data_IF_655675471089
#
_entry.id   IF_655675471089
#
_cell.length_a   1.000
_cell.length_b   1.000
_cell.length_c   1.000
_cell.angle_alpha   90.00
_cell.angle_beta   90.00
_cell.angle_gamma   90.00
#
_symmetry.space_group_name_H-M   'P 1'
#
loop_
_entity.id
_entity.type
_entity.pdbx_description
1 polymer ?
#
# COMPACT_ATOMS: atom_id res chain seq x y z
N UNK A 1 -24.60 -26.27 -11.65
CA UNK A 1 -23.09 -25.74 -11.31
C UNK A 1 -22.92 -24.05 -10.32
N UNK A 2 -24.07 -23.49 -10.76
CA UNK A 2 -24.30 -21.97 -9.52
C UNK A 2 -24.26 -22.53 -8.37
N UNK A 3 -24.75 -23.51 -7.52
CA UNK A 3 -25.05 -23.19 -5.62
C UNK A 3 -24.00 -24.14 -5.48
N UNK A 4 -23.35 -24.43 -6.16
CA UNK A 4 -21.85 -25.45 -5.19
C UNK A 4 -20.96 -23.83 -4.97
N UNK A 5 -20.93 -23.27 -6.63
CA UNK A 5 -19.56 -22.41 -6.09
C UNK A 5 -20.36 -21.00 -5.14
N UNK A 6 -21.42 -20.81 -4.51
CA UNK A 6 -21.82 -19.74 -3.97
C UNK A 6 -21.76 -20.08 -2.40
N UNK A 7 -21.95 -21.20 -2.45
CA UNK A 7 -21.72 -22.60 -1.01
C UNK A 7 -19.67 -22.28 -0.88
N UNK A 8 -18.83 -22.13 -1.47
CA UNK A 8 -17.32 -22.07 -1.34
C UNK A 8 -16.87 -20.75 -1.38
N UNK A 9 -17.64 -19.92 -1.54
CA UNK A 9 -17.27 -18.56 -1.61
C UNK A 9 -17.87 -17.99 0.08
N UNK A 10 -19.12 -18.25 0.14
CA UNK A 10 -19.56 -18.19 1.69
C UNK A 10 -18.55 -18.66 2.59
N UNK A 11 -18.63 -20.34 2.41
CA UNK A 11 -17.52 -20.79 3.24
C UNK A 11 -16.19 -19.99 3.51
N UNK A 12 -15.80 -19.77 2.72
CA UNK A 12 -14.40 -19.23 2.48
C UNK A 12 -14.51 -17.64 3.33
N UNK A 13 -15.81 -16.85 3.12
CA UNK A 13 -16.32 -15.76 3.54
C UNK A 13 -15.87 -16.02 5.41
N UNK A 14 -16.91 -17.19 5.72
CA UNK A 14 -17.01 -17.05 7.35
C UNK A 14 -15.42 -17.85 7.65
N UNK A 15 -14.91 -18.80 7.51
CA UNK A 15 -13.41 -19.40 7.46
C UNK A 15 -12.44 -18.26 7.70
N UNK A 16 -12.57 -16.43 6.56
CA UNK A 16 -11.49 -15.34 6.81
C UNK A 16 -12.15 -14.94 8.14
N UNK A 17 -13.93 -14.70 8.76
CA UNK A 17 -13.73 -14.24 9.32
C UNK A 17 -13.28 -14.88 10.79
N UNK A 18 -13.77 -16.29 11.03
CA UNK A 18 -13.19 -16.99 12.12
C UNK A 18 -11.42 -16.40 12.55
N UNK A 19 -10.94 -16.78 11.57
CA UNK A 19 -9.18 -16.90 11.35
C UNK A 19 -8.87 -15.52 11.94
N UNK A 20 -9.50 -14.34 11.30
CA UNK A 20 -9.13 -12.99 11.87
C UNK A 20 -9.50 -12.91 13.32
N UNK A 21 -10.70 -13.39 13.29
CA UNK A 21 -10.88 -13.19 15.25
C UNK A 21 -9.74 -14.10 16.24
N UNK A 22 -8.92 -15.13 15.63
CA UNK A 22 -8.17 -16.09 16.45
C UNK A 22 -6.58 -14.70 16.46
N UNK A 23 -6.71 -14.67 15.16
CA UNK A 23 -5.61 -13.76 14.52
C UNK A 23 -5.23 -12.53 15.61
N UNK A 24 -6.32 -11.63 16.04
CA UNK A 24 -6.36 -10.36 16.06
C UNK A 24 -5.99 -10.32 18.17
N UNK A 25 -6.64 -11.68 18.63
CA UNK A 25 -6.29 -11.73 19.97
C UNK A 25 -4.55 -12.03 19.96
N UNK A 26 -4.19 -12.73 19.18
CA UNK A 26 -2.57 -13.24 19.23
C UNK A 26 -1.67 -11.94 18.95
N UNK A 27 -2.03 -11.39 17.65
CA UNK A 27 -0.95 -10.67 17.05
C UNK A 27 -0.53 -9.63 17.93
N UNK A 28 0.84 -9.44 17.64
CA UNK A 28 1.53 -8.16 18.55
C UNK A 28 1.39 -6.94 17.55
N UNK A 29 1.51 -6.93 16.30
CA UNK A 29 1.73 -5.96 14.78
C UNK A 29 0.75 -5.69 14.99
N UNK A 30 -0.67 -6.29 15.07
CA UNK A 30 -2.61 -5.55 15.37
C UNK A 30 -2.28 -4.61 16.04
N UNK A 31 -1.98 -5.11 17.36
CA UNK A 31 -2.52 -3.96 18.65
C UNK A 31 -1.50 -3.14 18.78
N UNK A 32 -0.41 -3.17 17.96
CA UNK A 32 0.50 -1.67 17.81
C UNK A 32 0.00 -1.08 16.52
N UNK A 33 -0.72 -1.41 15.28
CA UNK A 33 -1.36 -0.90 14.33
C UNK A 33 -2.59 -0.17 14.64
N UNK A 34 -3.49 -0.59 15.55
CA UNK A 34 -4.69 -0.08 15.83
C UNK A 34 -4.74 0.60 17.38
N UNK A 35 -3.65 0.62 18.02
CA UNK A 35 -3.41 1.41 19.17
C UNK A 35 -3.54 2.78 19.17
N UNK A 36 -3.65 3.23 17.77
CA UNK A 36 -4.58 4.83 17.54
C UNK A 36 -5.72 5.10 16.45
N UNK A 37 -5.92 3.44 16.03
CA UNK A 37 -7.14 3.17 14.83
C UNK A 37 -7.70 2.78 15.32
N UNK A 38 -8.96 3.08 14.74
CA UNK A 38 -10.29 1.57 14.44
C UNK A 38 -10.60 1.95 13.06
N UNK A 39 -10.88 0.79 12.31
CA UNK A 39 -11.25 1.01 10.70
C UNK A 39 -12.99 -0.21 11.07
N UNK A 40 -13.69 0.45 10.44
CA UNK A 40 -15.18 -0.43 10.51
C UNK A 40 -15.28 -0.35 8.33
N UNK A 41 -15.58 -1.80 8.99
CA UNK A 41 -15.41 -2.07 7.32
C UNK A 41 -16.09 -2.70 6.57
N UNK A 42 -17.14 -2.57 5.53
CA UNK A 42 -18.12 -3.04 4.88
C UNK A 42 -17.01 -3.72 3.93
N UNK A 43 -17.59 -5.14 3.64
CA UNK A 43 -17.18 -6.02 2.63
C UNK A 43 -18.56 -5.70 1.73
N UNK A 44 -18.35 -6.13 0.11
CA UNK A 44 -19.23 -6.80 -0.60
C UNK A 44 -19.02 -7.75 -1.79
N UNK A 45 -19.07 -8.88 -1.48
CA UNK A 45 -17.86 -10.33 -2.56
C UNK A 45 -18.91 -10.61 -2.89
N UNK A 46 -18.98 -11.05 -3.92
CA UNK A 46 -19.88 -11.70 -4.81
C UNK A 46 -21.29 -11.82 -4.55
N UNK A 47 -22.13 -10.86 -3.87
CA UNK A 47 -23.60 -10.77 -3.65
C UNK A 47 -23.70 -10.83 -2.27
N UNK A 48 -22.46 -11.29 -0.98
CA UNK A 48 -22.85 -11.09 -0.05
C UNK A 48 -22.22 -10.15 0.67
N UNK A 49 -22.75 -9.42 1.64
CA UNK A 49 -22.77 -8.53 2.25
C UNK A 49 -22.58 -9.01 3.88
N UNK A 50 -20.97 -8.44 4.52
CA UNK A 50 -20.80 -8.63 5.74
C UNK A 50 -19.84 -7.61 6.41
N UNK A 51 -19.55 -7.61 7.14
CA UNK A 51 -18.84 -6.57 8.10
C UNK A 51 -17.32 -6.62 8.98
N UNK A 52 -16.51 -5.83 9.64
CA UNK A 52 -15.57 -6.39 10.92
C UNK A 52 -15.34 -5.01 10.96
N UNK A 53 -14.77 -4.93 12.68
CA UNK A 53 -14.81 -4.04 12.97
C UNK A 53 -13.62 -4.34 13.99
N UNK A 54 -12.23 -3.28 13.72
CA UNK A 54 -10.91 -3.36 14.00
C UNK A 54 -10.38 -2.65 15.02
N UNK A 55 -10.77 -2.97 15.88
CA UNK A 55 -10.40 -1.79 17.48
C UNK A 55 -8.99 -2.55 18.15
N UNK A 56 -8.49 -1.68 18.80
CA UNK A 56 -6.62 -2.60 19.50
C UNK A 56 -6.79 -3.69 19.84
N UNK A 57 -8.41 -4.03 20.83
CA UNK A 57 -8.45 -4.53 21.92
C UNK A 57 -9.83 -5.58 21.52
N UNK A 58 -10.61 -5.63 20.59
CA UNK A 58 -12.02 -5.58 19.99
C UNK A 58 -11.77 -5.93 18.77
N UNK A 59 -12.12 -7.01 18.23
CA UNK A 59 -12.49 -7.17 17.01
C UNK A 59 -14.36 -8.12 16.95
N UNK A 60 -14.65 -7.25 15.88
CA UNK A 60 -16.11 -7.77 15.53
C UNK A 60 -16.60 -8.17 14.21
N UNK A 61 -17.12 -8.85 13.92
CA UNK A 61 -17.87 -9.30 12.41
C UNK A 61 -19.15 -9.92 12.38
N UNK A 62 -19.88 -9.48 11.44
CA UNK A 62 -21.15 -9.81 11.47
C UNK A 62 -21.11 -10.43 9.56
N UNK A 63 -21.96 -11.67 9.65
CA UNK A 63 -22.24 -12.21 8.10
C UNK A 63 -23.43 -11.65 7.72
N UNK A 64 -23.50 -11.24 6.51
CA UNK A 64 -25.30 -11.05 6.54
C UNK A 64 -25.82 -9.46 6.68
N UNK A 65 -24.93 -8.84 7.21
CA UNK A 65 -25.15 -7.38 8.29
C UNK A 65 -24.70 -6.26 6.62
N UNK A 66 -25.28 -5.09 6.95
CA UNK A 66 -24.78 -4.01 6.29
C UNK A 66 -24.54 -2.80 7.37
N UNK A 67 -22.76 -2.23 7.62
CA UNK A 67 -22.51 -1.50 8.68
C UNK A 67 -22.81 -0.09 8.22
N UNK A 68 -23.69 0.59 9.10
CA UNK A 68 -23.79 2.16 8.55
C UNK A 68 -22.81 2.75 9.36
N UNK A 69 -22.42 3.60 8.22
CA UNK A 69 -21.30 4.92 8.56
C UNK A 69 -19.74 4.03 8.13
N UNK A 70 -19.65 2.81 7.36
CA UNK A 70 -18.39 2.50 6.99
C UNK A 70 -17.34 2.96 6.61
N UNK A 71 -16.09 2.90 7.44
CA UNK A 71 -14.62 4.12 6.70
C UNK A 71 -13.94 3.24 5.65
N UNK A 72 -14.50 2.16 5.20
CA UNK A 72 -14.04 1.34 4.15
C UNK A 72 -15.43 0.79 3.33
N UNK A 73 -15.32 0.82 2.30
CA UNK A 73 -16.47 0.09 1.35
C UNK A 73 -15.76 -1.06 0.14
N UNK A 74 -15.50 -2.22 0.53
CA UNK A 74 -14.41 -2.95 -0.34
C UNK A 74 -15.81 -3.69 -1.52
N UNK A 75 -15.32 -3.92 -2.40
CA UNK A 75 -16.74 -4.41 -3.58
C UNK A 75 -15.64 -5.25 -4.46
N UNK A 76 -15.58 -6.87 -4.36
CA UNK A 76 -15.46 -7.78 -5.29
C UNK A 76 -16.43 -8.78 -6.18
N UNK A 77 -16.54 -8.27 -7.55
CA UNK A 77 -17.22 -8.68 -8.24
C UNK A 77 -17.51 -10.19 -8.92
N UNK A 78 -16.25 -10.48 -9.50
CA UNK A 78 -15.63 -11.41 -9.87
C UNK A 78 -15.26 -12.62 -8.60
N UNK A 79 -15.77 -13.57 -9.53
CA UNK A 79 -15.71 -15.12 -8.60
C UNK A 79 -14.69 -15.58 -8.57
N UNK A 80 -14.01 -15.67 -9.45
CA UNK A 80 -12.16 -16.27 -9.10
C UNK A 80 -11.66 -15.26 -8.22
N UNK A 81 -11.99 -14.05 -8.82
CA UNK A 81 -10.75 -12.98 -7.79
C UNK A 81 -10.82 -13.14 -6.51
N UNK A 82 -12.11 -13.59 -6.51
CA UNK A 82 -12.59 -13.39 -4.86
C UNK A 82 -11.99 -14.65 -4.18
N UNK A 83 -12.13 -16.10 -4.90
CA UNK A 83 -11.95 -17.55 -4.08
C UNK A 83 -10.14 -17.06 -3.77
N UNK A 84 -9.77 -16.62 -4.91
CA UNK A 84 -7.93 -16.39 -4.71
C UNK A 84 -7.82 -15.33 -3.52
N UNK A 85 -8.42 -14.53 -3.67
CA UNK A 85 -8.27 -13.10 -2.51
C UNK A 85 -8.90 -13.87 -1.22
N UNK A 86 -9.87 -14.33 -0.78
CA UNK A 86 -10.09 -15.33 0.55
C UNK A 86 -8.87 -16.27 0.71
N UNK A 87 -8.94 -17.08 -0.11
CA UNK A 87 -7.63 -17.96 -0.05
C UNK A 87 -6.22 -18.04 0.37
N UNK A 88 -6.02 -16.44 0.14
CA UNK A 88 -4.76 -15.73 0.69
C UNK A 88 -3.49 -15.05 -0.83
N UNK A 89 -4.08 -16.17 -1.85
CA UNK A 89 -3.19 -15.92 -2.91
C UNK A 89 -2.50 -14.67 -2.93
N UNK A 90 -1.08 -14.22 -3.23
CA UNK A 90 -0.69 -13.39 -3.66
C UNK A 90 -1.07 -12.78 -5.04
N UNK A 91 -1.94 -11.54 -4.93
CA UNK A 91 -2.70 -11.25 -6.17
C UNK A 91 -1.96 -10.08 -6.45
N UNK A 92 -0.73 -9.70 -6.29
CA UNK A 92 0.07 -8.53 -7.14
C UNK A 92 -0.17 -7.34 -7.14
N UNK A 93 -1.25 -6.62 -6.25
CA UNK A 93 -2.04 -5.91 -6.16
C UNK A 93 -1.55 -4.43 -6.70
N UNK A 94 -2.39 -3.15 -7.28
CA UNK A 94 -1.90 -2.16 -7.67
C UNK A 94 -2.95 -1.51 -7.39
N UNK A 95 -2.96 -0.03 -6.61
CA UNK A 95 -3.47 1.29 -7.05
C UNK A 95 -3.62 2.01 -8.25
N UNK A 96 -4.85 2.00 -9.12
CA UNK A 96 -4.80 2.48 -10.23
C UNK A 96 -3.93 3.73 -9.92
N UNK A 97 -3.22 4.57 -10.55
CA UNK A 97 -2.86 5.44 -10.45
C UNK A 97 -3.63 6.73 -11.14
N UNK A 98 -4.35 7.50 -10.38
CA UNK A 98 -5.22 8.59 -10.11
C UNK A 98 -4.59 9.80 -9.53
N UNK A 99 -4.92 11.11 -10.34
CA UNK A 99 -4.68 12.13 -9.82
C UNK A 99 -6.14 12.33 -8.80
N UNK A 100 -6.45 12.98 -7.64
CA UNK A 100 -7.09 13.22 -6.00
C UNK A 100 -8.33 11.52 -6.07
N UNK A 101 -7.48 10.89 -4.78
CA UNK A 101 -8.67 10.17 -4.58
C UNK A 101 -9.46 10.52 -3.67
N UNK A 102 -10.42 10.44 -4.46
CA UNK A 102 -12.27 11.54 -4.16
C UNK A 102 -13.14 10.03 -4.06
N UNK A 103 -12.27 9.62 -2.44
CA UNK A 103 -13.57 8.75 -1.73
C UNK A 103 -13.56 7.68 -2.32
N UNK A 104 -12.86 7.13 -3.72
CA UNK A 104 -12.73 5.79 -3.94
C UNK A 104 -11.35 4.97 -4.88
N UNK A 105 -11.13 4.16 -4.81
CA UNK A 105 -9.87 3.31 -5.26
C UNK A 105 -10.00 2.39 -6.22
N UNK A 106 -9.39 1.74 -7.32
CA UNK A 106 -9.48 0.89 -7.89
C UNK A 106 -8.36 0.06 -7.74
N UNK A 107 -8.26 -1.38 -7.55
CA UNK A 107 -7.22 -2.13 -7.22
C UNK A 107 -7.33 -3.42 -8.83
N UNK A 108 -6.05 -3.32 -9.37
CA UNK A 108 -5.64 -4.29 -10.28
C UNK A 108 -4.87 -5.40 -9.56
N UNK A 109 -5.35 -6.10 -10.53
CA UNK A 109 -4.19 -7.21 -10.26
C UNK A 109 -3.37 -7.60 -11.40
N UNK A 110 -1.67 -7.49 -11.60
CA UNK A 110 -0.87 -8.23 -12.71
C UNK A 110 -1.42 -9.59 -12.94
N UNK A 111 -1.57 -9.74 -14.17
CA UNK A 111 -2.09 -11.17 -14.45
C UNK A 111 -1.17 -11.47 -15.77
N UNK A 112 0.23 -10.78 -16.55
CA UNK A 112 1.30 -10.93 -16.92
C UNK A 112 1.68 -9.72 -17.32
N UNK A 113 2.54 -9.75 -18.40
CA UNK A 113 3.16 -8.82 -19.72
C UNK A 113 2.98 -9.16 -20.85
N UNK A 114 2.65 -7.96 -21.67
CA UNK A 114 2.66 -7.87 -22.89
C UNK A 114 3.86 -7.21 -23.57
N UNK A 115 4.26 -7.55 -24.91
CA UNK A 115 5.11 -7.13 -25.43
C UNK A 115 4.37 -5.88 -26.32
N UNK A 116 4.56 -4.84 -26.27
CA UNK A 116 3.77 -3.42 -26.75
C UNK A 116 4.95 -2.85 -27.97
N UNK A 117 4.95 -2.47 -29.00
CA UNK A 117 5.29 -1.89 -30.07
C UNK A 117 5.43 -0.54 -29.84
N UNK A 118 6.46 0.36 -29.76
CA UNK A 118 6.37 1.18 -29.67
C UNK A 118 7.66 1.99 -30.86
N UNK A 119 7.34 3.57 -31.06
CA UNK A 119 8.37 4.14 -32.11
C UNK A 119 10.13 4.18 -31.56
N UNK A 120 10.04 4.15 -30.27
CA UNK A 120 10.98 3.39 -29.47
C UNK A 120 11.70 2.67 -29.47
N UNK A 121 11.21 0.95 -29.44
CA UNK A 121 11.15 0.02 -29.89
C UNK A 121 10.32 -0.88 -28.72
N UNK A 122 10.58 -1.96 -28.76
CA UNK A 122 9.53 -2.87 -28.36
C UNK A 122 9.68 -2.79 -26.56
N UNK A 123 8.67 -2.44 -25.85
CA UNK A 123 8.10 -2.23 -24.51
C UNK A 123 7.38 -3.05 -23.64
N UNK A 124 8.17 -3.89 -22.84
CA UNK A 124 7.66 -4.95 -22.31
C UNK A 124 6.07 -3.61 -21.19
N UNK A 125 4.86 -3.78 -21.01
CA UNK A 125 3.96 -3.42 -20.39
C UNK A 125 3.11 -4.34 -19.49
N UNK A 126 2.96 -4.32 -18.20
CA UNK A 126 2.32 -5.15 -17.56
C UNK A 126 0.91 -5.11 -18.15
N UNK A 127 -0.11 -6.48 -17.80
CA UNK A 127 -1.62 -6.64 -18.33
C UNK A 127 -2.05 -6.66 -16.93
N UNK A 128 -2.54 -5.52 -16.64
CA UNK A 128 -3.64 -5.68 -15.47
C UNK A 128 -4.89 -5.77 -15.54
N UNK A 129 -5.73 -6.31 -14.65
CA UNK A 129 -7.19 -6.57 -14.88
C UNK A 129 -7.86 -6.22 -13.07
N UNK A 130 -8.69 -5.38 -13.87
CA UNK A 130 -9.41 -5.01 -12.57
C UNK A 130 -9.64 -6.17 -11.35
N UNK A 131 -9.11 -5.46 -10.39
CA UNK A 131 -9.53 -6.89 -9.29
C UNK A 131 -11.01 -6.17 -8.25
N UNK A 132 -10.39 -4.97 -7.70
CA UNK A 132 -11.97 -4.49 -6.84
C UNK A 132 -12.18 -2.71 -6.79
N UNK A 133 -13.05 -2.83 -5.98
CA UNK A 133 -13.37 -1.37 -5.65
C UNK A 133 -13.02 -1.19 -4.50
N UNK A 134 -12.47 -0.03 -3.95
CA UNK A 134 -12.64 0.28 -2.50
C UNK A 134 -12.77 1.45 -1.76
N UNK A 135 -14.09 1.96 -1.55
CA UNK A 135 -15.10 3.44 -1.56
C UNK A 135 -14.14 3.47 0.14
N UNK A 136 -13.82 4.54 0.30
CA UNK A 136 -13.51 5.16 1.55
C UNK A 136 -14.34 6.54 1.80
N UNK A 137 -14.74 6.36 3.68
CA UNK A 137 -15.10 7.79 4.16
C UNK A 137 -14.83 8.80 3.63
N UNK A 138 -15.36 9.86 3.20
CA UNK A 138 -14.59 11.23 2.68
C UNK A 138 -14.40 11.92 3.80
N UNK A 139 -15.24 11.92 4.71
CA UNK A 139 -14.54 12.91 5.80
C UNK A 139 -13.96 12.87 6.75
N UNK A 140 -13.36 11.41 6.47
CA UNK A 140 -11.74 10.71 7.08
C UNK A 140 -10.78 10.94 7.06
N UNK A 141 -10.72 11.45 5.35
CA UNK A 141 -9.29 11.85 4.64
C UNK A 141 -8.15 10.69 4.72
N UNK A 142 -8.89 9.10 4.39
CA UNK A 142 -8.08 8.13 4.46
C UNK A 142 -6.63 8.54 3.28
N UNK A 143 -5.29 8.09 3.83
CA UNK A 143 -4.37 7.55 3.03
C UNK A 143 -4.62 6.22 2.57
N UNK A 144 -4.86 5.89 1.24
CA UNK A 144 -4.54 4.16 0.80
C UNK A 144 -3.77 3.54 1.42
N UNK A 145 -2.43 3.46 1.80
CA UNK A 145 -1.63 2.66 3.16
C UNK A 145 -2.06 2.38 4.08
N UNK A 146 -3.04 3.40 4.69
CA UNK A 146 -3.89 2.56 5.81
C UNK A 146 -4.37 1.29 5.15
N UNK A 147 -5.23 1.32 4.36
CA UNK A 147 -5.57 -0.38 3.65
C UNK A 147 -4.25 -1.55 4.44
N UNK A 148 -3.03 -1.17 4.66
CA UNK A 148 -1.78 -2.51 4.90
C UNK A 148 -1.95 -2.73 6.27
N UNK A 149 -2.60 -1.79 7.54
CA UNK A 149 -2.73 -1.85 8.49
C UNK A 149 -3.96 -3.00 8.65
N UNK A 150 -5.12 -3.02 7.70
CA UNK A 150 -6.22 -4.17 7.85
C UNK A 150 -5.06 -5.40 7.70
N UNK A 151 -5.13 -6.70 8.12
CA UNK A 151 -4.55 -7.80 8.65
C UNK A 151 -5.05 -8.47 6.86
N UNK A 152 -6.13 -8.34 6.53
CA UNK A 152 -5.95 -9.11 5.07
C UNK A 152 -5.33 -8.42 4.08
N UNK A 153 -4.64 -7.45 4.11
CA UNK A 153 -4.14 -6.34 3.10
C UNK A 153 -2.88 -6.66 3.71
N UNK A 154 -2.19 -7.12 4.96
CA UNK A 154 -1.08 -7.17 5.12
C UNK A 154 0.12 -7.48 4.49
N UNK A 155 -0.27 -9.15 3.76
CA UNK A 155 0.81 -10.00 2.92
C UNK A 155 0.36 -8.75 1.98
N UNK A 156 0.10 -7.56 1.08
CA UNK A 156 0.35 -6.93 0.12
C UNK A 156 1.53 -6.29 0.45
N UNK A 157 1.91 -5.72 1.83
CA UNK A 157 3.26 -4.89 2.22
C UNK A 157 4.26 -5.75 1.91
N UNK A 158 4.21 -6.92 2.13
CA UNK A 158 5.26 -8.20 2.27
C UNK A 158 5.71 -8.66 0.83
N UNK A 159 4.89 -8.78 0.01
CA UNK A 159 5.36 -9.06 -1.25
C UNK A 159 5.64 -7.70 -2.30
N UNK A 160 5.69 -6.37 -1.51
CA UNK A 160 6.89 -5.14 -1.97
C UNK A 160 7.98 -4.95 -1.24
N UNK A 161 7.97 -5.34 -0.02
CA UNK A 161 9.55 -5.96 0.66
C UNK A 161 10.39 -6.97 0.61
N UNK A 162 9.15 -7.96 -0.24
CA UNK A 162 9.79 -9.76 -0.32
C UNK A 162 11.43 -8.65 -1.90
N UNK A 163 12.79 -9.00 -1.26
CA UNK A 163 13.37 -8.78 -2.28
C UNK A 163 12.82 -10.16 -3.47
N UNK A 164 12.68 -9.35 -4.77
CA UNK A 164 12.59 -10.44 -6.01
C UNK A 164 14.33 -10.87 -5.35
N UNK A 165 14.30 -12.81 -5.73
CA UNK A 165 15.53 -12.88 -6.05
C UNK A 165 17.05 -12.50 -6.08
N UNK A 166 16.63 -11.85 -7.03
CA UNK A 166 17.62 -10.90 -8.40
C UNK A 166 18.09 -9.53 -7.80
N UNK A 167 16.73 -9.08 -7.00
CA UNK A 167 17.20 -7.44 -6.53
C UNK A 167 17.74 -7.71 -5.22
N UNK A 168 18.64 -7.77 -4.47
CA UNK A 168 19.80 -6.90 -3.95
C UNK A 168 19.49 -6.15 -3.04
N UNK A 169 18.63 -5.84 -2.47
CA UNK A 169 18.05 -4.79 -1.23
C UNK A 169 19.09 -4.89 -0.14
N UNK A 170 20.38 -3.29 -1.18
CA UNK A 170 21.35 -3.07 -0.59
C UNK A 170 21.05 -1.72 0.09
N UNK A 171 19.26 -2.23 0.95
CA UNK A 171 18.84 -1.45 2.10
C UNK A 171 18.86 -2.00 3.52
N UNK A 172 19.82 -1.46 4.46
CA UNK A 172 20.06 -1.74 5.89
C UNK A 172 19.31 -0.85 6.53
N UNK A 173 18.13 -1.62 7.58
CA UNK A 173 17.57 -1.36 8.55
C UNK A 173 18.23 -0.63 9.26
N UNK A 174 18.08 1.07 9.38
CA UNK A 174 18.67 1.34 10.93
C UNK A 174 17.71 0.85 11.92
N UNK A 175 17.65 0.28 13.03
CA UNK A 175 16.84 -0.07 14.18
C UNK A 175 16.87 1.48 14.97
N UNK A 176 15.68 2.09 15.19
CA UNK A 176 15.32 2.71 16.04
C UNK A 176 15.64 2.51 17.29
N UNK A 177 15.92 2.94 18.39
CA UNK A 177 15.80 2.72 19.52
C UNK A 177 16.91 1.57 20.06
N UNK A 178 17.64 1.00 18.99
CA UNK A 178 18.57 0.09 19.37
C UNK A 178 19.92 0.22 19.57
N UNK A 179 20.74 0.16 20.99
CA UNK A 179 21.70 0.32 20.85
C UNK A 179 23.10 -0.66 19.55
N UNK A 180 23.56 0.47 18.95
CA UNK A 180 24.28 -0.05 17.83
C UNK A 180 25.81 0.13 17.66
N UNK A 181 25.91 0.08 19.22
CA UNK A 181 27.39 -0.40 19.75
C UNK A 181 28.00 1.03 20.09
N UNK A 182 29.38 1.37 20.94
CA UNK A 182 29.83 2.37 20.82
C UNK A 182 30.60 3.18 19.96
N UNK A 183 29.53 3.61 18.81
CA UNK A 183 30.51 4.42 17.56
C UNK A 183 29.88 5.69 18.43
N UNK A 184 30.60 6.75 18.74
CA UNK A 184 29.90 8.10 18.67
C UNK A 184 29.23 8.99 18.34
N UNK A 185 28.42 9.52 18.61
CA UNK A 185 27.58 9.92 17.96
C UNK A 185 28.29 11.39 16.70
N UNK A 186 28.53 10.46 15.59
CA UNK A 186 28.83 10.93 14.75
C UNK A 186 28.23 10.98 13.52
N UNK A 187 27.98 12.33 13.48
CA UNK A 187 27.26 12.69 12.19
C UNK A 187 27.74 11.86 11.02
N UNK A 188 26.83 11.18 9.98
CA UNK A 188 27.17 10.32 9.10
C UNK A 188 28.24 11.10 8.39
N UNK A 189 29.62 11.12 8.17
CA UNK A 189 30.36 12.07 8.00
C UNK A 189 30.61 12.82 6.16
N UNK A 190 30.18 14.56 6.92
CA UNK A 190 30.10 14.40 5.49
C UNK A 190 30.66 14.59 4.17
N UNK A 191 31.88 14.04 4.57
CA UNK A 191 32.71 13.47 3.41
C UNK A 191 32.10 12.31 2.96
N UNK A 192 31.68 11.08 3.13
CA UNK A 192 31.06 10.30 3.22
C UNK A 192 29.64 10.77 1.92
N UNK A 193 28.62 11.58 1.96
CA UNK A 193 27.56 12.49 1.26
C UNK A 193 28.62 13.08 0.39
N UNK A 194 29.68 14.03 0.55
CA UNK A 194 30.42 14.58 -0.46
C UNK A 194 30.67 13.61 -1.70
N UNK A 195 31.52 12.38 -0.93
CA UNK A 195 31.95 11.28 -1.64
C UNK A 195 30.99 10.97 -2.68
N UNK A 196 29.64 10.69 -2.26
CA UNK A 196 28.60 10.10 -3.63
C UNK A 196 28.10 11.18 -4.25
N UNK A 197 28.10 12.75 -3.84
CA UNK A 197 27.35 14.02 -4.29
C UNK A 197 28.38 14.26 -5.65
N UNK A 198 29.64 14.24 -5.22
CA UNK A 198 30.90 14.04 -6.45
C UNK A 198 31.23 13.08 -7.18
N UNK A 199 30.77 12.14 -6.87
CA UNK A 199 31.18 10.99 -7.90
C UNK A 199 29.53 10.53 -8.62
N UNK A 200 28.42 11.14 -8.30
CA UNK A 200 27.55 11.29 -8.91
C UNK A 200 27.38 11.96 -10.42
N UNK A 201 27.08 11.79 -11.30
CA UNK A 201 27.01 12.22 -12.93
C UNK A 201 25.56 12.88 -12.95
N UNK A 202 24.61 12.03 -12.29
CA UNK A 202 23.07 12.81 -12.40
C UNK A 202 22.54 12.69 -10.93
N UNK A 203 22.51 13.73 -10.83
CA UNK A 203 21.51 14.80 -9.04
C UNK A 203 19.96 15.39 -9.36
N UNK A 204 19.22 14.55 -9.32
CA UNK A 204 17.70 15.16 -9.15
C UNK A 204 17.10 15.08 -7.47
N UNK A 205 16.69 16.86 -7.52
CA UNK A 205 16.28 17.13 -5.88
C UNK A 205 14.83 17.58 -6.39
N UNK A 206 13.70 17.02 -5.17
CA UNK A 206 12.56 17.10 -5.30
C UNK A 206 12.60 18.71 -4.96
N UNK A 207 11.61 20.12 -5.28
CA UNK A 207 11.43 20.98 -4.73
C UNK A 207 10.81 20.99 -3.68
N UNK A 208 9.70 19.93 -3.09
CA UNK A 208 8.64 19.36 -2.24
C UNK A 208 9.06 18.45 -1.39
N UNK A 209 9.42 17.91 -0.33
CA UNK A 209 9.24 16.86 0.49
C UNK A 209 7.54 16.78 0.57
N UNK A 210 6.83 16.29 -0.26
CA UNK A 210 5.79 15.37 -0.33
C UNK A 210 4.72 14.78 1.02
N UNK A 211 5.68 14.26 1.71
CA UNK A 211 5.57 13.35 2.78
C UNK A 211 5.40 14.19 3.70
N UNK A 212 6.27 15.55 4.22
CA UNK A 212 6.26 16.48 4.88
C UNK A 212 5.45 18.09 4.64
N UNK A 213 4.97 17.63 3.33
CA UNK A 213 3.52 18.78 3.19
C UNK A 213 2.20 18.21 2.98
N UNK A 214 2.34 16.78 2.66
CA UNK A 214 1.25 16.28 3.42
C UNK A 214 0.90 15.70 4.93
N UNK A 215 1.78 15.93 5.53
CA UNK A 215 1.50 15.63 6.91
C UNK A 215 1.60 17.04 7.79
N UNK A 216 1.88 18.22 6.76
CA UNK A 216 1.82 19.58 7.86
C UNK A 216 2.97 19.37 8.89
N UNK A 217 4.19 19.10 8.85
CA UNK A 217 4.97 18.92 9.69
C UNK A 217 5.64 20.25 9.91
N UNK A 218 5.08 21.08 11.37
CA UNK A 218 5.65 22.22 11.41
C UNK A 218 7.31 22.32 11.80
N UNK A 219 7.88 21.24 12.02
CA UNK A 219 8.89 21.52 12.43
C UNK A 219 10.11 20.84 11.41
N UNK A 220 9.45 21.12 10.14
CA UNK A 220 10.63 20.65 9.25
C UNK A 220 10.41 21.10 8.15
N UNK A 221 11.16 22.16 7.69
CA UNK A 221 10.93 22.61 6.24
C UNK A 221 11.08 21.50 5.19
N UNK A 222 9.67 22.20 4.39
CA UNK A 222 9.00 21.08 3.10
C UNK A 222 9.95 21.44 1.77
N UNK A 223 10.07 22.42 1.65
CA UNK A 223 11.01 22.96 0.52
C UNK A 223 12.22 21.72 0.19
N UNK A 224 12.62 21.33 1.62
CA UNK A 224 13.81 20.14 1.15
C UNK A 224 13.04 18.77 0.74
N UNK A 225 12.94 19.02 -0.27
CA UNK A 225 12.42 17.15 -1.18
C UNK A 225 13.45 16.00 -1.03
N UNK A 226 13.12 14.80 -1.62
CA UNK A 226 13.92 13.92 -1.82
C UNK A 226 15.02 13.95 -2.81
N UNK A 227 16.32 13.44 -2.48
CA UNK A 227 17.12 13.85 -3.45
C UNK A 227 17.78 11.81 -3.98
N UNK A 228 17.35 12.32 -5.66
CA UNK A 228 17.52 11.01 -6.33
C UNK A 228 19.55 11.16 -6.70
N UNK A 229 20.04 9.92 -6.82
CA UNK A 229 21.06 10.20 -7.21
C UNK A 229 21.69 8.82 -8.20
N UNK A 230 22.43 8.99 -9.45
CA UNK A 230 22.98 8.10 -10.02
C UNK A 230 21.90 8.13 -11.84
N UNK A 231 22.88 7.69 -12.48
CA UNK A 231 22.50 7.48 -13.94
C UNK A 231 21.07 6.99 -13.88
N UNK A 232 20.44 6.13 -13.49
CA UNK A 232 19.26 6.11 -13.99
C UNK A 232 17.92 6.70 -13.65
N UNK A 233 18.29 7.95 -13.13
CA UNK A 233 17.39 9.02 -13.23
C UNK A 233 17.17 9.60 -14.60
N UNK A 234 18.46 9.88 -15.46
CA UNK A 234 17.95 10.29 -16.74
C UNK A 234 16.90 9.15 -17.41
N UNK A 235 16.40 7.89 -17.15
CA UNK A 235 15.06 7.51 -17.39
C UNK A 235 14.05 7.51 -16.67
N UNK A 236 13.79 7.80 -15.74
CA UNK A 236 12.52 8.42 -14.94
C UNK A 236 11.96 9.22 -15.39
N UNK A 237 11.04 9.03 -15.34
CA UNK A 237 9.99 10.11 -15.81
C UNK A 237 9.80 11.26 -14.80
N UNK A 238 9.86 12.30 -14.45
CA UNK A 238 10.04 13.12 -13.61
C UNK A 238 8.60 12.92 -12.84
N UNK A 239 7.66 12.70 -13.80
CA UNK A 239 6.32 12.91 -13.26
C UNK A 239 5.78 12.12 -12.55
N UNK A 240 6.90 10.52 -12.51
CA UNK A 240 6.53 10.00 -11.76
C UNK A 240 7.35 9.82 -10.27
N UNK A 241 8.03 10.65 -9.69
CA UNK A 241 8.47 11.13 -8.79
C UNK A 241 7.52 11.60 -7.86
N UNK A 242 7.15 12.05 -7.91
CA UNK A 242 5.15 12.96 -7.28
C UNK A 242 4.42 12.12 -7.29
N UNK A 243 3.75 11.37 -6.31
CA UNK A 243 3.30 10.58 -5.80
C UNK A 243 2.61 11.81 -4.81
N UNK A 244 2.02 12.61 -5.38
CA UNK A 244 0.71 13.16 -4.59
C UNK A 244 0.71 14.96 -4.67
N UNK A 245 1.76 15.21 -5.70
CA UNK A 245 1.28 17.02 -5.42
C UNK A 245 -0.20 17.68 -6.45
N UNK A 246 -1.24 18.08 -5.86
CA UNK A 246 -2.41 18.95 -6.53
C UNK A 246 -1.62 19.70 -7.49
N UNK A 247 -2.58 19.80 -8.50
CA UNK A 247 -1.95 20.35 -9.68
C UNK A 247 -1.80 22.14 -9.32
N UNK A 248 -2.05 22.85 -8.49
CA UNK A 248 -2.73 24.02 -7.82
C UNK A 248 -0.95 24.56 -6.94
N UNK A 249 0.39 24.17 -7.55
CA UNK A 249 1.45 24.50 -6.61
C UNK A 249 1.75 25.88 -7.89
N UNK A 250 2.25 26.72 -7.83
CA UNK A 250 2.69 27.57 -8.93
C UNK A 250 4.48 27.59 -8.83
N UNK A 251 4.84 27.12 -9.79
CA UNK A 251 6.47 27.21 -9.78
C UNK A 251 7.38 28.37 -9.73
#
# INVERSE_FOLDING_TARGET
RNNEKNSEIEQLIKKMLVDLEDFTKTDEFYKEDMKDMSFRVQWKICGYDFYQIFEKDRYEHKFGEILPNADFTFVIRNEESAIKFLKGELLGLRYASRKSYNGRIKIVQRVGWSTVKTENGEKKRPVEKFFMTVKFDKEKKFHPASLSKIPTFRNYRQSKSSPKPERRSYGSYIPVNKFVGEHENTIIPLKVFEHFLSKASVIVMEDICGCRHYRECKNHDVSIGCMHIGQDMLKRDLQDLEPGMPEDVPG
#
